data_IF_807217223963
#
_entry.id   IF_807217223963
#
_cell.length_a   1.000
_cell.length_b   1.000
_cell.length_c   1.000
_cell.angle_alpha   90.00
_cell.angle_beta   90.00
_cell.angle_gamma   90.00
#
_symmetry.space_group_name_H-M   'P 1'
#
loop_
_entity.id
_entity.type
_entity.pdbx_description
1 polymer ?
#
# COMPACT_ATOMS: atom_id res chain seq x y z
N UNK A 1 -8.69 14.90 5.90
CA UNK A 1 -7.31 15.78 5.57
C UNK A 1 -6.22 14.91 6.70
N UNK A 2 -5.55 13.99 5.89
CA UNK A 2 -4.79 13.49 6.96
C UNK A 2 -3.22 13.53 7.34
N UNK A 3 -2.97 14.05 8.56
CA UNK A 3 -2.04 14.58 8.73
C UNK A 3 -0.78 13.26 8.46
N UNK A 4 -0.95 12.20 8.94
CA UNK A 4 -0.23 10.72 8.46
C UNK A 4 0.20 10.97 7.01
N UNK A 5 -0.43 11.04 6.16
CA UNK A 5 -0.65 10.69 4.41
C UNK A 5 0.81 11.88 3.76
N UNK A 6 0.93 13.32 4.31
CA UNK A 6 1.24 14.14 3.98
C UNK A 6 3.02 14.81 4.49
N UNK A 7 2.97 13.56 5.96
CA UNK A 7 4.08 14.32 6.83
C UNK A 7 5.78 13.18 5.69
N UNK A 8 5.56 12.32 4.80
CA UNK A 8 6.68 11.71 4.14
C UNK A 8 7.10 12.60 3.02
N UNK A 9 8.21 12.67 2.49
CA UNK A 9 8.94 13.48 1.28
C UNK A 9 9.83 12.49 0.30
N UNK A 10 9.93 11.40 0.74
CA UNK A 10 10.04 10.46 -0.16
C UNK A 10 8.93 9.19 -0.91
N UNK A 11 8.59 8.46 0.09
CA UNK A 11 7.52 8.02 -0.12
C UNK A 11 7.03 6.92 1.24
N UNK A 12 6.16 6.46 1.50
CA UNK A 12 5.32 6.29 2.61
C UNK A 12 5.09 4.44 2.18
N UNK A 13 5.17 3.39 3.12
CA UNK A 13 4.62 2.53 3.46
C UNK A 13 3.52 2.12 4.26
N UNK A 14 2.00 1.77 3.75
CA UNK A 14 0.91 1.46 5.02
C UNK A 14 1.27 -0.29 5.06
N UNK A 15 1.53 -0.74 6.18
CA UNK A 15 1.01 -1.64 6.44
C UNK A 15 -0.09 -2.16 7.37
N UNK A 16 -1.09 -3.28 6.81
CA UNK A 16 -2.07 -3.45 6.89
C UNK A 16 -2.57 -4.79 6.31
N UNK A 17 -3.56 -5.28 6.79
CA UNK A 17 -4.12 -6.42 6.01
C UNK A 17 -4.94 -6.11 4.86
N UNK A 18 -4.73 -7.07 3.85
CA UNK A 18 -5.55 -6.60 2.71
C UNK A 18 -7.08 -7.15 2.80
N UNK A 19 -7.38 -8.43 3.21
CA UNK A 19 -9.04 -8.63 3.92
C UNK A 19 -9.33 -8.02 4.24
N UNK A 20 -9.17 -7.08 5.85
CA UNK A 20 -9.13 -5.78 6.27
C UNK A 20 -9.89 -4.58 5.57
N UNK A 21 -8.93 -4.38 4.77
CA UNK A 21 -9.31 -3.14 3.64
C UNK A 21 -9.92 -2.80 2.30
N UNK A 22 -10.18 -4.33 2.22
CA UNK A 22 -11.18 -4.86 0.95
C UNK A 22 -12.42 -4.75 1.45
N UNK A 23 -12.55 -5.60 3.07
CA UNK A 23 -13.54 -5.50 3.85
C UNK A 23 -14.29 -4.47 4.45
N UNK A 24 -13.96 -4.39 5.91
CA UNK A 24 -14.85 -3.72 6.85
C UNK A 24 -14.47 -2.36 6.54
N UNK A 25 -12.98 -2.04 6.30
CA UNK A 25 -12.00 -0.69 6.03
C UNK A 25 -12.34 0.01 4.76
N UNK A 26 -12.72 -0.91 3.45
CA UNK A 26 -13.74 -0.67 2.08
C UNK A 26 -13.70 1.04 1.80
N UNK A 27 -14.65 1.74 2.59
CA UNK A 27 -15.09 3.13 2.65
C UNK A 27 -14.22 3.91 3.01
N UNK A 28 -13.05 3.60 3.96
CA UNK A 28 -12.43 4.51 4.70
C UNK A 28 -11.51 5.07 3.65
N UNK A 29 -10.71 6.17 3.83
CA UNK A 29 -9.72 6.87 2.97
C UNK A 29 -8.51 5.82 2.78
N UNK A 30 -7.89 5.19 3.27
CA UNK A 30 -6.87 3.79 3.41
C UNK A 30 -7.42 3.10 2.33
N UNK A 31 -8.56 2.54 2.55
CA UNK A 31 -9.72 1.31 1.54
C UNK A 31 -9.84 1.35 0.38
N UNK A 32 -10.34 3.22 0.15
CA UNK A 32 -10.18 3.89 -1.39
C UNK A 32 -9.26 3.81 -2.08
N UNK A 33 -8.26 4.27 -1.14
CA UNK A 33 -6.35 4.19 -1.56
C UNK A 33 -6.08 3.41 -2.10
N UNK A 34 -5.82 1.99 -1.32
CA UNK A 34 -5.20 0.77 -1.40
C UNK A 34 -6.12 0.00 -2.95
N UNK A 35 -7.56 0.49 -3.07
CA UNK A 35 -8.71 0.00 -4.01
C UNK A 35 -8.08 0.50 -5.53
N UNK A 36 -7.73 1.75 -5.49
CA UNK A 36 -7.41 3.12 -6.11
C UNK A 36 -5.82 2.34 -6.80
N UNK A 37 -4.84 2.10 -5.98
CA UNK A 37 -3.64 1.97 -6.32
C UNK A 37 -3.18 -0.11 -6.85
N UNK A 38 -4.34 -0.29 -6.30
CA UNK A 38 -4.51 -2.16 -6.65
C UNK A 38 -4.79 -2.39 -8.23
N UNK A 39 -6.10 -1.16 -8.30
CA UNK A 39 -6.51 -0.85 -9.78
C UNK A 39 -5.97 -0.50 -10.75
N UNK A 40 -4.76 0.70 -10.66
CA UNK A 40 -4.20 1.35 -11.52
C UNK A 40 -2.64 0.58 -11.74
N UNK A 41 -2.37 -0.60 -10.48
CA UNK A 41 -1.10 -1.23 -11.08
C UNK A 41 -1.99 -2.55 -11.41
N UNK A 42 -2.61 -2.52 -12.07
CA UNK A 42 -3.79 -4.32 -12.42
C UNK A 42 -3.29 -4.09 -13.55
N UNK A 43 -2.34 -5.46 -13.87
CA UNK A 43 -1.14 -5.87 -15.08
C UNK A 43 0.38 -5.55 -15.16
N UNK A 44 0.85 -4.50 -14.01
CA UNK A 44 2.02 -3.97 -13.71
C UNK A 44 3.15 -5.56 -13.62
N UNK A 45 4.22 -5.54 -13.95
CA UNK A 45 5.27 -6.40 -12.99
C UNK A 45 4.92 -6.08 -11.93
N UNK A 46 5.06 -4.63 -10.56
CA UNK A 46 4.86 -4.56 -9.42
C UNK A 46 3.45 -4.84 -9.11
N UNK A 47 2.86 -5.70 -8.68
CA UNK A 47 1.72 -5.10 -7.37
C UNK A 47 2.04 -3.79 -6.58
N UNK A 48 0.66 -3.47 -5.88
CA UNK A 48 0.43 -2.28 -5.19
C UNK A 48 0.45 -3.32 -3.25
N UNK A 49 0.19 -4.20 -3.75
CA UNK A 49 0.39 -5.53 -2.36
C UNK A 49 1.72 -5.80 -2.42
N UNK A 50 2.21 -6.05 -1.62
CA UNK A 50 3.78 -6.63 -0.99
C UNK A 50 3.58 -7.82 0.24
N UNK A 51 3.95 -8.62 0.37
CA UNK A 51 4.45 -9.78 1.59
C UNK A 51 5.68 -9.17 2.12
N UNK A 52 4.60 -9.28 3.39
CA UNK A 52 5.81 -9.61 4.70
C UNK A 52 7.26 -9.90 4.55
N UNK A 53 7.02 -11.18 4.43
CA UNK A 53 8.08 -11.66 3.73
C UNK A 53 8.96 -11.46 3.02
N UNK A 54 8.57 -11.20 1.73
CA UNK A 54 9.40 -10.24 0.04
C UNK A 54 9.91 -8.99 1.24
N UNK A 55 9.29 -8.79 2.03
CA UNK A 55 9.95 -7.30 2.63
C UNK A 55 11.19 -7.67 3.40
N UNK A 56 11.35 -9.02 4.18
CA UNK A 56 12.22 -9.23 5.14
C UNK A 56 13.31 -9.88 4.22
N UNK A 57 12.69 -10.23 3.35
CA UNK A 57 14.12 -11.32 2.26
C UNK A 57 14.46 -10.00 1.47
N UNK A 58 14.51 -8.78 1.30
CA UNK A 58 15.30 -7.90 0.71
C UNK A 58 14.48 -8.20 -1.03
N UNK A 59 13.29 -8.49 -1.62
CA UNK A 59 12.71 -8.73 -2.41
C UNK A 59 11.65 -7.39 -3.14
N UNK A 60 12.24 -6.75 -1.94
CA UNK A 60 11.18 -5.19 -2.75
C UNK A 60 12.06 -3.77 -2.66
N UNK A 61 11.60 -2.99 -3.74
CA UNK A 61 11.90 -1.60 -3.64
C UNK A 61 11.18 -0.82 -3.44
N UNK A 62 11.33 -0.54 -1.69
CA UNK A 62 10.98 0.57 -1.00
C UNK A 62 11.08 1.75 -1.14
N UNK A 63 10.23 3.05 -1.01
CA UNK A 63 10.25 4.02 -0.99
C UNK A 63 11.91 4.57 -0.14
N UNK A 64 12.56 4.86 -0.44
CA UNK A 64 13.75 5.57 0.41
C UNK A 64 14.65 4.11 0.82
N UNK A 65 15.11 3.19 0.30
CA UNK A 65 15.51 2.03 -0.05
C UNK A 65 16.73 2.15 -1.02
#
# INVERSE_FOLDING_TARGET
MNVMLTRCRQGMVVVSSKSFLQGIARDTLVGKMSAHWTSTRKGEERDAWVNAKDVMNQRVHLPGS
#
